data_IF_375254728233
#
_entry.id   IF_375254728233
#
_cell.length_a   1.000
_cell.length_b   1.000
_cell.length_c   1.000
_cell.angle_alpha   90.00
_cell.angle_beta   90.00
_cell.angle_gamma   90.00
#
_symmetry.space_group_name_H-M   'P 1'
#
loop_
_entity.id
_entity.type
_entity.pdbx_description
1 polymer ?
#
# COMPACT_ATOMS: atom_id res chain seq x y z
N UNK A 1 -13.13 2.26 18.16
CA UNK A 1 -14.39 2.71 16.73
C UNK A 1 -15.01 1.43 16.69
N UNK A 2 -15.94 1.46 16.40
CA UNK A 2 -17.16 0.20 16.92
C UNK A 2 -16.89 -0.76 15.09
N UNK A 3 -16.64 -2.45 15.10
CA UNK A 3 -16.42 -3.04 14.47
C UNK A 3 -16.87 -3.14 13.36
N UNK A 4 -18.73 -2.53 13.44
CA UNK A 4 -19.45 -2.33 12.38
C UNK A 4 -19.31 -1.17 11.62
N UNK A 5 -18.38 0.11 12.42
CA UNK A 5 -18.10 1.20 10.93
C UNK A 5 -16.66 0.90 10.64
N UNK A 6 -15.89 0.03 11.04
CA UNK A 6 -14.79 -0.59 10.13
C UNK A 6 -15.29 -1.65 8.63
N UNK A 7 -16.23 -2.62 9.34
CA UNK A 7 -16.95 -3.15 7.95
C UNK A 7 -17.87 -2.51 7.07
N UNK A 8 -18.70 -1.58 7.42
CA UNK A 8 -19.20 -0.50 6.99
C UNK A 8 -18.08 0.37 5.59
N UNK A 9 -17.84 1.16 6.63
CA UNK A 9 -16.26 1.29 5.50
C UNK A 9 -15.70 0.78 4.34
N UNK A 10 -15.40 -0.74 5.31
CA UNK A 10 -14.66 -1.76 3.54
C UNK A 10 -15.85 -1.82 2.58
N UNK A 11 -16.93 -2.32 2.87
CA UNK A 11 -18.13 -2.12 1.62
C UNK A 11 -18.44 -0.67 1.43
N UNK A 12 -18.29 0.23 1.79
CA UNK A 12 -18.44 1.61 0.84
C UNK A 12 -17.49 1.81 0.17
N UNK A 13 -16.03 1.25 0.35
CA UNK A 13 -15.20 2.07 -0.04
C UNK A 13 -14.94 0.72 -1.61
N UNK A 14 -15.56 -0.85 -1.46
CA UNK A 14 -15.50 -1.59 -2.71
C UNK A 14 -16.76 -1.02 -3.09
N UNK A 15 -17.89 -0.72 -2.86
CA UNK A 15 -18.48 -0.20 -3.82
C UNK A 15 -18.58 1.26 -4.44
N UNK A 16 -18.02 2.00 -3.69
CA UNK A 16 -17.58 3.26 -4.37
C UNK A 16 -16.36 2.34 -5.51
N UNK A 17 -15.41 1.80 -5.28
CA UNK A 17 -14.61 0.98 -6.30
C UNK A 17 -15.51 0.69 -7.84
N UNK A 18 -16.17 -0.31 -7.46
CA UNK A 18 -16.92 -0.73 -8.40
C UNK A 18 -17.81 0.36 -9.27
N UNK A 19 -18.21 1.57 -8.36
CA UNK A 19 -18.81 2.45 -9.14
C UNK A 19 -18.21 3.22 -10.17
N UNK A 20 -16.74 3.89 -9.64
CA UNK A 20 -15.49 4.38 -10.28
C UNK A 20 -15.26 3.51 -11.32
N UNK A 21 -14.95 2.64 -11.48
CA UNK A 21 -14.38 1.23 -12.42
C UNK A 21 -15.45 1.21 -13.88
N UNK A 22 -16.76 1.71 -13.49
CA UNK A 22 -17.67 1.90 -14.75
C UNK A 22 -17.54 3.69 -15.16
N UNK A 23 -16.61 4.59 -14.46
CA UNK A 23 -16.60 5.60 -14.85
C UNK A 23 -16.05 5.54 -16.23
N UNK A 24 -15.90 6.72 -17.39
CA UNK A 24 -15.09 6.97 -18.36
C UNK A 24 -13.35 7.09 -17.68
N UNK A 25 -12.77 7.10 -19.07
CA UNK A 25 -11.20 7.05 -18.92
C UNK A 25 -10.78 8.08 -18.27
N UNK A 26 -11.43 9.72 -18.99
CA UNK A 26 -11.20 10.60 -18.52
C UNK A 26 -11.19 11.10 -17.27
N UNK A 27 -12.70 10.84 -16.56
CA UNK A 27 -12.76 10.95 -15.41
C UNK A 27 -12.11 10.07 -14.55
N UNK A 28 -11.55 8.97 -14.70
CA UNK A 28 -10.38 7.94 -13.80
C UNK A 28 -9.70 8.44 -13.63
N UNK A 29 -9.10 9.26 -14.95
CA UNK A 29 -7.83 9.65 -14.90
C UNK A 29 -7.46 11.04 -14.19
N UNK A 30 -8.61 11.72 -14.03
CA UNK A 30 -8.67 12.93 -13.40
C UNK A 30 -8.95 12.29 -11.57
N UNK A 31 -9.56 11.74 -11.31
CA UNK A 31 -9.38 11.08 -10.20
C UNK A 31 -7.70 10.87 -9.24
N UNK A 32 -7.47 9.76 -10.60
CA UNK A 32 -6.03 9.83 -10.16
C UNK A 32 -4.97 10.77 -9.87
N UNK A 33 -4.96 11.95 -10.41
CA UNK A 33 -4.42 12.83 -10.45
C UNK A 33 -4.99 13.79 -8.72
N UNK A 34 -6.41 13.91 -8.90
CA UNK A 34 -7.00 14.48 -7.65
C UNK A 34 -5.70 13.49 -6.31
N UNK A 35 -5.96 11.95 -6.23
CA UNK A 35 -5.72 11.52 -5.12
C UNK A 35 -4.07 11.47 -4.69
N UNK A 36 -3.78 11.56 -6.17
CA UNK A 36 -1.75 11.39 -6.02
C UNK A 36 -1.85 13.04 -5.72
N UNK A 37 -1.90 14.19 -5.77
CA UNK A 37 -2.20 15.52 -5.55
C UNK A 37 -2.80 15.38 -3.42
N UNK A 38 -3.66 14.69 -3.93
CA UNK A 38 -3.97 15.04 -1.78
C UNK A 38 -2.97 14.41 -1.39
N UNK A 39 -2.57 13.11 -1.86
CA UNK A 39 -1.70 11.87 -1.02
C UNK A 39 -0.35 12.77 -0.90
N UNK A 40 0.38 13.26 -2.20
CA UNK A 40 1.52 14.45 -1.73
C UNK A 40 1.45 15.11 -1.31
N UNK A 41 0.68 16.01 -1.32
CA UNK A 41 0.45 17.68 -0.55
C UNK A 41 0.59 17.18 0.74
N UNK A 42 -0.77 15.80 1.16
CA UNK A 42 -0.61 16.05 2.70
C UNK A 42 0.24 15.62 3.77
N UNK A 43 0.77 14.03 2.71
CA UNK A 43 2.22 13.85 3.52
C UNK A 43 3.15 14.31 3.55
N UNK A 44 4.02 15.25 2.51
CA UNK A 44 4.95 15.73 2.23
C UNK A 44 4.46 16.90 3.44
N UNK A 45 3.59 17.69 3.61
CA UNK A 45 3.10 18.76 4.42
C UNK A 45 3.97 18.10 6.03
N UNK A 46 2.54 16.87 6.51
CA UNK A 46 2.99 16.06 7.38
C UNK A 46 4.21 15.81 8.08
N UNK A 47 5.05 15.69 6.87
CA UNK A 47 6.75 15.11 7.11
C UNK A 47 7.07 16.68 7.38
N UNK A 48 7.28 17.54 6.41
CA UNK A 48 7.73 18.95 6.73
C UNK A 48 7.40 19.30 7.74
N UNK A 49 6.29 19.65 8.45
CA UNK A 49 6.35 19.89 9.74
C UNK A 49 6.36 19.03 11.02
N UNK A 50 6.68 17.88 11.00
CA UNK A 50 7.67 16.60 11.98
C UNK A 50 8.77 16.77 12.34
N UNK A 51 9.20 17.39 10.68
CA UNK A 51 11.04 16.87 11.00
C UNK A 51 11.10 18.63 11.14
N UNK A 52 10.13 20.04 11.29
CA UNK A 52 10.52 21.07 11.38
C UNK A 52 10.39 21.68 13.25
N UNK A 53 9.31 20.56 13.55
CA UNK A 53 9.44 20.48 15.27
C UNK A 53 10.12 19.25 15.34
N UNK A 54 10.39 18.99 15.05
CA UNK A 54 12.52 18.26 15.49
C UNK A 54 11.73 16.83 16.11
N UNK A 55 10.74 16.25 15.30
CA UNK A 55 9.93 15.14 15.33
C UNK A 55 10.60 14.15 14.45
N UNK A 56 11.77 13.81 14.28
CA UNK A 56 12.12 12.62 13.32
C UNK A 56 11.77 11.29 13.22
N UNK A 57 10.87 10.86 14.51
CA UNK A 57 10.37 9.64 14.66
C UNK A 57 9.23 9.38 13.30
N UNK A 58 8.31 10.27 12.72
CA UNK A 58 7.95 10.53 11.59
C UNK A 58 8.22 10.31 9.97
N UNK A 59 9.62 10.33 10.21
CA UNK A 59 10.27 10.29 8.93
C UNK A 59 9.53 9.06 8.11
N UNK A 60 9.16 9.04 6.78
CA UNK A 60 8.51 7.86 5.98
C UNK A 60 9.47 6.93 5.87
N UNK A 61 9.16 5.50 7.23
CA UNK A 61 9.97 4.48 6.70
C UNK A 61 9.16 3.59 6.86
N UNK A 62 7.77 3.63 6.75
CA UNK A 62 6.59 2.70 6.67
C UNK A 62 6.34 2.39 5.42
N UNK A 63 6.27 1.14 4.27
CA UNK A 63 5.76 0.69 3.49
C UNK A 63 4.90 1.66 2.95
N UNK A 64 3.57 1.65 3.10
CA UNK A 64 2.51 2.69 3.35
C UNK A 64 2.84 4.08 3.12
N UNK A 65 3.87 4.66 3.99
CA UNK A 65 4.44 6.17 3.92
C UNK A 65 5.27 6.59 2.77
N UNK A 66 6.31 5.78 2.52
CA UNK A 66 6.64 5.33 1.50
C UNK A 66 5.54 5.36 -0.19
N UNK A 67 4.62 4.41 0.05
CA UNK A 67 3.74 4.24 -1.33
C UNK A 67 2.77 5.68 -1.13
N UNK A 68 2.75 6.13 -0.64
CA UNK A 68 1.61 7.59 -0.43
C UNK A 68 2.54 8.66 -1.42
N UNK A 69 3.72 8.59 -1.11
CA UNK A 69 4.62 10.18 -1.81
C UNK A 69 5.12 9.44 -3.57
N UNK A 70 5.66 8.01 -3.58
CA UNK A 70 5.76 7.15 -4.90
C UNK A 70 4.67 7.59 -5.82
N UNK A 71 3.69 7.13 -5.09
CA UNK A 71 2.70 6.66 -6.12
C UNK A 71 1.91 8.19 -6.65
N UNK A 72 1.63 9.32 -5.79
CA UNK A 72 1.11 10.65 -5.75
C UNK A 72 2.39 11.17 -7.28
N UNK A 73 3.89 11.01 -7.00
CA UNK A 73 4.85 11.13 -8.24
C UNK A 73 5.01 10.43 -9.23
N UNK A 74 4.95 9.59 -9.15
CA UNK A 74 4.58 8.71 -10.40
C UNK A 74 3.45 8.53 -10.94
N UNK A 75 2.59 9.36 -10.73
CA UNK A 75 1.10 9.61 -11.38
C UNK A 75 1.43 11.22 -11.81
N UNK A 76 1.57 12.35 -10.75
CA UNK A 76 1.67 13.52 -11.41
C UNK A 76 2.93 13.99 -12.70
N UNK A 77 4.32 13.25 -11.92
CA UNK A 77 5.10 13.49 -13.23
C UNK A 77 5.32 12.16 -14.23
N UNK A 78 3.92 11.26 -14.55
CA UNK A 78 4.15 10.05 -15.34
C UNK A 78 5.33 8.98 -15.79
N UNK A 79 5.98 8.86 -14.55
CA UNK A 79 7.21 8.24 -13.92
C UNK A 79 6.90 6.70 -14.40
N UNK A 80 6.69 6.49 -15.73
CA UNK A 80 6.59 4.67 -16.46
C UNK A 80 6.93 3.79 -15.48
N UNK A 81 8.70 3.70 -15.04
CA UNK A 81 9.35 2.58 -14.64
C UNK A 81 8.76 2.55 -13.14
N UNK A 82 8.07 3.31 -12.36
CA UNK A 82 7.75 3.27 -11.14
C UNK A 82 6.41 2.67 -10.81
N UNK A 83 5.51 2.87 -12.11
CA UNK A 83 3.98 2.50 -12.10
C UNK A 83 3.44 1.25 -11.82
N UNK A 84 4.10 -0.18 -12.29
CA UNK A 84 3.65 -1.52 -11.38
C UNK A 84 4.30 -1.32 -9.95
N UNK A 85 5.31 -0.93 -9.82
CA UNK A 85 5.71 -0.75 -8.20
C UNK A 85 4.91 -0.28 -7.40
N UNK A 86 4.45 1.21 -7.80
CA UNK A 86 3.59 1.66 -7.10
C UNK A 86 1.93 1.66 -7.16
N UNK A 87 1.62 1.13 -8.13
CA UNK A 87 0.27 0.24 -7.98
C UNK A 87 0.10 -0.91 -7.25
N UNK A 88 1.40 -1.92 -7.31
CA UNK A 88 1.22 -2.86 -6.13
C UNK A 88 1.38 -2.60 -4.96
N UNK A 89 2.17 -1.55 -4.92
CA UNK A 89 2.50 -1.22 -3.42
C UNK A 89 1.41 -0.58 -2.96
N UNK A 90 0.37 0.45 -3.56
CA UNK A 90 -0.88 1.00 -3.14
C UNK A 90 -1.65 -0.29 -3.22
N UNK A 91 -1.97 -0.60 -4.33
CA UNK A 91 -3.17 -1.91 -3.93
C UNK A 91 -2.93 -2.76 -2.50
N UNK A 92 -1.94 -3.35 -2.18
CA UNK A 92 -1.06 -4.10 -1.05
C UNK A 92 -1.77 -3.56 0.58
N UNK A 93 -0.78 -2.24 0.02
CA UNK A 93 -1.49 -1.32 1.95
C UNK A 93 -2.72 -0.71 1.62
N UNK A 94 -2.99 -0.57 0.60
CA UNK A 94 -4.63 -0.03 0.66
C UNK A 94 -5.58 -1.26 1.30
N UNK A 95 -5.53 -2.30 0.22
CA UNK A 95 -5.97 -3.46 0.75
C UNK A 95 -6.00 -4.44 2.13
N UNK A 96 -4.85 -4.74 2.18
CA UNK A 96 -4.20 -4.97 3.22
C UNK A 96 -4.62 -4.16 4.64
N UNK A 97 -4.58 -3.22 4.39
CA UNK A 97 -5.15 -2.00 6.07
C UNK A 97 -6.74 -2.35 6.11
N UNK A 98 -7.71 -2.11 4.75
CA UNK A 98 -8.87 -2.14 4.83
C UNK A 98 -9.37 -3.73 5.54
N UNK A 99 -8.73 -5.11 5.27
CA UNK A 99 -8.88 -6.04 5.31
C UNK A 99 -8.51 -6.41 7.41
N UNK A 100 -7.41 -5.84 7.76
CA UNK A 100 -7.19 -5.72 8.94
C UNK A 100 -7.71 -4.93 9.79
N UNK A 101 -8.22 -3.97 9.53
CA UNK A 101 -8.35 -2.20 10.24
C UNK A 101 -9.74 -2.90 11.19
N UNK A 102 -10.94 -3.63 10.56
CA UNK A 102 -11.98 -4.43 11.46
C UNK A 102 -11.38 -4.94 12.83
N UNK A 103 -10.62 -5.77 12.72
CA UNK A 103 -10.06 -6.98 13.75
C UNK A 103 -8.97 -5.65 14.72
N UNK A 104 -8.58 -4.24 14.34
CA UNK A 104 -7.17 -4.09 15.05
C UNK A 104 -7.86 -2.68 15.11
N UNK A 105 -9.04 -1.75 14.79
CA UNK A 105 -9.73 -0.70 14.87
C UNK A 105 -9.47 0.34 16.25
N UNK A 106 -9.82 -0.58 16.93
CA UNK A 106 -10.03 -0.66 18.65
C UNK A 106 -8.64 0.16 19.26
N UNK A 107 -7.84 -1.25 19.17
CA UNK A 107 -6.29 -0.62 19.30
C UNK A 107 -5.43 0.69 18.70
N UNK A 108 -5.54 0.32 17.33
CA UNK A 108 -5.50 2.10 16.62
C UNK A 108 -6.09 3.27 17.33
N UNK A 109 -7.37 2.92 17.57
CA UNK A 109 -7.77 4.41 17.73
C UNK A 109 -7.69 4.63 19.53
N UNK A 110 -7.14 3.68 20.41
CA UNK A 110 -6.57 3.97 21.79
C UNK A 110 -5.47 4.18 21.33
N UNK A 111 -3.84 3.76 21.03
CA UNK A 111 -2.65 3.83 20.36
C UNK A 111 -2.60 5.66 19.59
N UNK A 112 -3.27 5.43 18.83
CA UNK A 112 -3.19 6.58 17.75
C UNK A 112 -4.00 8.03 18.01
N UNK A 113 -5.01 7.90 18.59
CA UNK A 113 -5.80 9.03 18.64
C UNK A 113 -6.86 8.63 17.74
N UNK A 114 -8.34 9.32 17.71
CA UNK A 114 -9.67 8.60 16.19
C UNK A 114 -9.15 9.89 15.32
N UNK A 115 -8.73 10.83 15.22
CA UNK A 115 -8.39 11.63 13.94
C UNK A 115 -6.93 10.85 13.18
N UNK A 116 -6.40 10.80 13.89
CA UNK A 116 -5.05 9.70 12.91
C UNK A 116 -5.44 8.71 12.82
N UNK A 117 -6.32 7.89 13.42
CA UNK A 117 -6.73 6.33 12.68
C UNK A 117 -7.43 6.87 11.79
N UNK A 118 -8.54 7.53 11.50
CA UNK A 118 -9.16 7.79 10.47
C UNK A 118 -8.15 8.45 9.27
N UNK A 119 -7.67 9.25 9.28
CA UNK A 119 -6.73 9.83 8.36
C UNK A 119 -5.73 8.78 8.01
N UNK A 120 -5.41 7.55 8.72
CA UNK A 120 -4.63 6.85 8.39
C UNK A 120 -5.95 5.92 7.39
N UNK A 121 -7.05 5.54 7.58
CA UNK A 121 -8.23 4.62 6.98
C UNK A 121 -8.16 5.88 5.55
N UNK A 122 -8.47 7.01 6.08
CA UNK A 122 -8.98 7.39 4.25
C UNK A 122 -7.60 7.43 3.53
N UNK A 123 -6.34 7.59 3.72
CA UNK A 123 -4.82 7.47 3.05
C UNK A 123 -4.61 5.60 2.32
N UNK A 124 -4.75 5.14 3.15
CA UNK A 124 -5.04 3.57 2.65
C UNK A 124 -6.39 3.45 1.81
N UNK A 125 -7.53 4.18 1.98
CA UNK A 125 -8.50 3.68 1.25
C UNK A 125 -8.37 4.56 -0.48
N UNK A 126 -7.37 6.08 -0.22
CA UNK A 126 -7.20 6.28 -1.38
C UNK A 126 -6.27 5.51 -2.36
N UNK A 127 -5.16 4.67 -1.63
CA UNK A 127 -4.17 4.10 -2.16
C UNK A 127 -4.70 3.20 -2.42
N UNK A 128 -6.21 2.32 -2.19
CA UNK A 128 -6.57 1.24 -2.64
C UNK A 128 -7.31 1.22 -4.08
N UNK A 129 -8.08 3.02 -3.80
CA UNK A 129 -8.88 2.93 -5.15
C UNK A 129 -7.74 3.24 -6.35
N UNK A 130 -7.00 4.00 -5.72
CA UNK A 130 -6.03 4.56 -6.82
C UNK A 130 -5.84 3.36 -7.76
N UNK A 131 -5.06 2.40 -6.93
CA UNK A 131 -4.25 1.19 -7.63
C UNK A 131 -5.39 0.70 -8.51
N UNK A 132 -6.99 0.16 -7.70
CA UNK A 132 -7.56 -0.09 -9.15
C UNK A 132 -7.67 0.68 -10.16
N UNK A 133 -8.28 1.75 -10.07
CA UNK A 133 -8.55 2.85 -11.44
C UNK A 133 -7.36 2.72 -11.99
N UNK A 134 -6.13 2.36 -11.53
CA UNK A 134 -5.21 2.68 -12.30
C UNK A 134 -4.71 0.87 -13.35
N UNK A 135 -5.53 0.02 -12.55
CA UNK A 135 -5.16 -1.46 -13.05
C UNK A 135 -6.03 -1.11 -14.91
N UNK A 136 -7.51 -0.61 -14.20
CA UNK A 136 -8.23 -0.09 -15.38
C UNK A 136 -8.00 0.31 -16.88
N UNK A 137 -6.95 1.48 -16.28
CA UNK A 137 -6.32 2.37 -17.32
C UNK A 137 -5.25 1.47 -18.42
N UNK A 138 -4.59 0.73 -17.55
CA UNK A 138 -3.20 0.47 -17.79
C UNK A 138 -3.01 -0.78 -17.69
N UNK A 139 -2.56 -1.70 -18.47
CA UNK A 139 -2.40 -3.13 -18.41
C UNK A 139 -0.72 -2.81 -17.92
N UNK A 140 -0.85 -3.82 -16.51
CA UNK A 140 0.81 -4.55 -15.73
C UNK A 140 0.74 -5.79 -16.16
N UNK A 141 1.86 -5.97 -17.78
CA UNK A 141 2.22 -7.20 -17.94
C UNK A 141 3.19 -7.51 -16.39
N UNK A 142 2.73 -8.65 -16.94
CA UNK A 142 3.38 -10.00 -15.65
C UNK A 142 5.21 -9.79 -15.50
N UNK A 143 5.76 -9.27 -16.77
CA UNK A 143 7.19 -9.11 -17.42
C UNK A 143 7.82 -8.18 -15.99
N UNK A 144 7.22 -7.28 -15.94
CA UNK A 144 7.28 -5.93 -14.87
C UNK A 144 7.06 -6.51 -13.47
N UNK A 145 7.41 -7.93 -13.28
CA UNK A 145 7.24 -8.18 -11.76
C UNK A 145 8.49 -7.95 -10.57
N UNK A 146 9.66 -8.07 -11.90
CA UNK A 146 10.93 -7.98 -11.56
C UNK A 146 11.20 -6.27 -11.02
N UNK A 147 10.35 -5.35 -11.69
CA UNK A 147 10.64 -4.07 -11.09
C UNK A 147 9.95 -4.19 -10.15
N UNK A 148 8.72 -4.63 -9.68
CA UNK A 148 8.14 -4.69 -8.16
C UNK A 148 9.16 -5.09 -6.81
N UNK A 149 9.84 -6.47 -7.48
CA UNK A 149 11.16 -6.83 -6.59
C UNK A 149 12.08 -6.11 -5.75
N UNK A 150 12.64 -5.56 -7.31
CA UNK A 150 13.71 -4.28 -6.96
C UNK A 150 13.48 -3.31 -6.41
N UNK A 151 12.30 -2.94 -6.26
CA UNK A 151 11.68 -1.81 -5.70
C UNK A 151 11.72 -1.62 -4.09
N UNK A 152 10.82 -2.70 -4.25
CA UNK A 152 11.08 -3.42 -2.78
C UNK A 152 12.17 -3.57 -2.01
N UNK A 153 13.09 -4.04 -2.77
CA UNK A 153 14.38 -4.32 -2.08
C UNK A 153 14.93 -2.84 -1.94
N UNK A 154 14.82 -1.86 -2.44
CA UNK A 154 15.81 -0.67 -2.31
C UNK A 154 14.69 -0.10 -1.43
N UNK A 155 13.00 -0.23 -1.67
CA UNK A 155 12.43 0.49 -0.11
C UNK A 155 12.73 -0.29 1.36
N UNK A 156 12.87 -1.73 1.35
CA UNK A 156 13.73 -2.26 2.63
C UNK A 156 15.17 -1.57 2.68
N UNK A 157 16.41 -1.17 1.67
CA UNK A 157 17.64 -0.98 2.18
C UNK A 157 17.31 0.01 2.64
N UNK A 158 16.57 1.17 2.01
CA UNK A 158 16.09 2.49 2.45
C UNK A 158 15.80 2.41 4.22
N UNK A 159 14.83 1.31 4.26
CA UNK A 159 14.51 1.53 6.06
C UNK A 159 15.59 0.75 6.59
N UNK A 160 16.40 0.36 6.16
CA UNK A 160 17.43 -0.62 6.92
C UNK A 160 18.21 0.92 7.43
N UNK A 161 18.79 1.49 6.16
CA UNK A 161 19.67 2.67 6.92
C UNK A 161 19.11 3.88 7.36
N UNK A 162 17.79 4.28 7.52
CA UNK A 162 17.00 5.25 8.32
C UNK A 162 16.79 4.25 10.10
N UNK A 163 17.08 2.81 9.53
CA UNK A 163 16.67 2.62 11.01
C UNK A 163 18.24 2.91 11.76
N UNK A 164 19.54 3.16 11.49
CA UNK A 164 20.36 3.74 11.62
C UNK A 164 20.66 5.21 11.95
N UNK A 165 19.73 6.20 11.62
CA UNK A 165 19.40 7.27 12.21
C UNK A 165 18.61 7.52 13.02
N UNK A 166 17.45 6.53 12.79
CA UNK A 166 16.48 7.17 13.96
C UNK A 166 16.06 6.10 14.54
N UNK A 167 15.88 5.92 15.70
CA UNK A 167 15.21 4.94 16.60
C UNK A 167 14.04 4.72 16.81
N UNK A 168 13.29 3.85 16.32
CA UNK A 168 11.71 3.41 16.54
C UNK A 168 11.75 2.49 17.63
N UNK A 169 12.11 2.47 18.53
CA UNK A 169 12.21 1.23 19.50
C UNK A 169 10.78 1.08 20.15
N UNK A 170 9.92 2.61 19.91
CA UNK A 170 8.22 2.75 20.36
C UNK A 170 7.40 2.85 19.25
N UNK A 171 7.83 2.67 18.01
CA UNK A 171 7.04 3.01 17.23
C UNK A 171 6.47 1.08 16.74
N UNK A 172 5.03 0.93 16.61
CA UNK A 172 4.62 -0.16 16.03
C UNK A 172 4.65 -0.16 14.36
N UNK A 173 6.16 -0.23 14.31
CA UNK A 173 6.01 -0.27 12.51
C UNK A 173 5.92 -1.37 11.94
N UNK A 174 4.87 -1.77 11.26
CA UNK A 174 4.55 -3.34 10.57
C UNK A 174 5.57 -3.94 10.14
N UNK A 175 6.73 -3.19 9.08
CA UNK A 175 7.78 -3.64 8.29
C UNK A 175 8.99 -3.96 9.27
N UNK A 176 9.04 -3.02 10.63
CA UNK A 176 10.13 -3.51 11.72
C UNK A 176 9.73 -4.79 12.37
N UNK A 177 8.50 -4.88 12.81
CA UNK A 177 7.69 -6.09 13.10
C UNK A 177 8.42 -7.64 12.22
N UNK A 178 8.12 -7.50 11.17
CA UNK A 178 8.28 -8.27 9.79
C UNK A 178 9.97 -8.07 9.67
N UNK A 179 10.54 -7.50 9.48
CA UNK A 179 12.35 -7.39 9.66
C UNK A 179 13.11 -8.15 10.65
N UNK A 180 12.95 -7.24 12.07
CA UNK A 180 13.27 -8.00 13.28
C UNK A 180 13.34 -9.37 13.62
N UNK A 181 12.06 -9.87 13.14
CA UNK A 181 11.66 -11.35 13.16
C UNK A 181 10.59 -11.31 14.48
N UNK A 182 10.51 -10.24 15.46
CA UNK A 182 9.28 -10.40 16.24
C UNK A 182 7.91 -11.24 16.33
N UNK A 183 7.85 -10.98 15.22
CA UNK A 183 6.79 -12.39 15.19
C UNK A 183 6.92 -13.75 15.44
N UNK A 184 8.01 -14.13 15.90
CA UNK A 184 8.93 -15.43 16.13
C UNK A 184 9.68 -15.40 17.02
N UNK A 185 10.12 -14.67 17.94
CA UNK A 185 11.03 -14.28 18.76
C UNK A 185 10.28 -15.34 20.02
N UNK A 186 9.11 -15.66 20.31
CA UNK A 186 8.71 -16.94 21.10
C UNK A 186 9.39 -18.45 20.70
N UNK A 187 9.79 -18.51 19.58
CA UNK A 187 9.68 -19.62 19.08
C UNK A 187 11.50 -19.81 19.20
N UNK A 188 12.14 -18.60 18.95
CA UNK A 188 13.70 -18.39 19.07
C UNK A 188 13.95 -18.98 20.49
N UNK A 189 13.67 -18.49 21.64
CA UNK A 189 13.64 -18.53 22.79
C UNK A 189 13.47 -19.72 23.14
N UNK A 190 12.45 -20.76 22.47
CA UNK A 190 12.32 -21.85 22.58
C UNK A 190 13.26 -23.01 22.21
N UNK A 191 13.99 -22.72 20.97
CA UNK A 191 14.67 -23.52 20.29
C UNK A 191 16.03 -23.20 19.74
N UNK A 192 17.14 -22.39 21.21
CA UNK A 192 18.11 -21.46 21.11
C UNK A 192 18.83 -22.12 19.71
N UNK A 193 19.08 -23.48 19.58
CA UNK A 193 20.00 -24.17 19.16
C UNK A 193 19.79 -24.35 17.41
N UNK A 194 18.44 -23.89 17.52
CA UNK A 194 18.10 -23.96 15.75
C UNK A 194 17.31 -22.56 15.34
N UNK A 195 17.64 -21.13 16.07
CA UNK A 195 17.69 -19.82 15.71
C UNK A 195 17.98 -19.59 14.32
N UNK A 196 19.12 -19.66 14.05
CA UNK A 196 19.38 -19.05 12.04
C UNK A 196 18.86 -19.86 11.49
N UNK A 197 18.28 -21.27 11.58
CA UNK A 197 17.23 -21.95 10.94
C UNK A 197 15.83 -21.24 10.70
N UNK A 198 15.39 -21.59 12.27
CA UNK A 198 14.09 -20.55 11.98
C UNK A 198 14.14 -18.92 11.26
N UNK A 199 15.01 -18.21 11.42
CA UNK A 199 15.35 -17.07 10.88
C UNK A 199 15.17 -17.17 9.21
N UNK A 200 16.07 -17.95 8.92
CA UNK A 200 16.02 -18.49 7.46
C UNK A 200 14.69 -18.92 6.95
N UNK A 201 13.96 -19.79 7.10
CA UNK A 201 12.76 -20.14 7.01
C UNK A 201 11.48 -19.21 7.32
N UNK A 202 11.98 -18.29 8.08
CA UNK A 202 10.94 -16.95 8.37
C UNK A 202 11.01 -16.09 7.15
N UNK A 203 12.20 -15.69 6.87
CA UNK A 203 12.52 -14.64 5.83
C UNK A 203 11.94 -15.56 4.04
N UNK A 204 12.13 -16.75 4.48
CA UNK A 204 11.64 -17.61 2.83
C UNK A 204 10.27 -17.83 3.39
N UNK A 205 9.25 -17.66 4.13
CA UNK A 205 8.06 -17.63 4.63
C UNK A 205 7.51 -16.30 3.47
N UNK A 206 8.16 -15.20 4.29
CA UNK A 206 7.84 -14.13 3.84
C UNK A 206 8.17 -13.30 2.22
N UNK A 207 9.30 -13.84 2.34
CA UNK A 207 9.42 -13.87 0.41
C UNK A 207 8.33 -14.52 -0.27
N UNK A 208 7.91 -15.63 -0.21
CA UNK A 208 7.15 -16.64 -0.79
C UNK A 208 5.63 -16.03 -0.95
N UNK A 209 5.02 -15.63 0.53
CA UNK A 209 3.89 -14.93 0.55
C UNK A 209 3.97 -13.77 -0.46
N UNK A 210 5.15 -12.54 -0.05
CA UNK A 210 5.16 -11.53 -1.08
C UNK A 210 5.36 -11.68 -2.71
N UNK A 211 5.81 -12.80 -2.82
CA UNK A 211 5.62 -13.40 -4.49
C UNK A 211 4.37 -14.18 -5.16
N UNK A 212 3.66 -14.90 -3.94
CA UNK A 212 2.43 -15.30 -3.89
C UNK A 212 1.31 -13.81 -4.18
N UNK A 213 1.49 -13.10 -3.41
CA UNK A 213 0.52 -11.30 -3.48
C UNK A 213 1.11 -10.73 -4.89
N UNK A 214 2.16 -10.56 -5.02
CA UNK A 214 2.33 -10.14 -6.41
C UNK A 214 2.11 -10.43 -7.53
N UNK A 215 1.77 -12.40 -7.55
CA UNK A 215 1.19 -12.74 -8.52
C UNK A 215 -0.06 -12.81 -8.67
N UNK A 216 -0.89 -12.48 -7.17
CA UNK A 216 -1.98 -12.67 -7.61
C UNK A 216 -2.73 -11.11 -7.96
N UNK A 217 -1.90 -10.23 -7.44
CA UNK A 217 -2.05 -8.84 -8.01
C UNK A 217 -2.11 -8.96 -9.32
N UNK A 218 -1.14 -9.44 -9.98
CA UNK A 218 -0.99 -9.66 -11.82
C UNK A 218 -2.53 -9.96 -12.51
N UNK A 219 -2.62 -11.24 -11.55
CA UNK A 219 -4.36 -11.92 -11.74
C UNK A 219 -5.05 -10.70 -11.77
N UNK A 220 -5.28 -10.31 -10.36
CA UNK A 220 -6.18 -8.84 -10.35
C UNK A 220 -6.56 -8.23 -11.74
N UNK A 221 -5.01 -7.41 -11.44
CA UNK A 221 -5.00 -6.31 -12.34
C UNK A 221 -5.49 -6.76 -14.30
N UNK A 222 -5.42 -7.77 -14.72
CA UNK A 222 -5.38 -8.45 -15.95
C UNK A 222 -6.86 -8.52 -16.02
N UNK A 223 -7.66 -8.94 -14.87
CA UNK A 223 -8.91 -9.17 -14.95
C UNK A 223 -9.82 -8.15 -14.95
N UNK A 224 -9.19 -7.18 -13.92
CA UNK A 224 -10.08 -5.81 -14.27
C UNK A 224 -9.76 -4.88 -15.68
N UNK A 225 -8.77 -5.35 -15.88
CA UNK A 225 -8.18 -4.26 -17.56
C UNK A 225 -8.98 -4.86 -18.39
N UNK A 226 -9.73 -5.97 -19.17
CA UNK A 226 -10.03 -7.11 -19.69
C UNK A 226 -11.32 -7.01 -19.55
N UNK A 227 -11.84 -6.52 -18.54
CA UNK A 227 -13.48 -6.60 -18.05
C UNK A 227 -13.98 -5.43 -18.30
N UNK A 228 -13.38 -3.96 -17.93
CA UNK A 228 -13.66 -2.93 -18.21
C UNK A 228 -12.88 -1.91 -19.24
N UNK A 229 -11.69 -2.12 -19.66
CA UNK A 229 -11.38 -1.76 -20.93
C UNK A 229 -11.78 -2.03 -22.12
N UNK A 230 -12.49 -3.19 -22.76
CA UNK A 230 -12.92 -3.63 -23.78
C UNK A 230 -13.92 -3.34 -23.79
N UNK A 231 -14.93 -2.64 -22.69
CA UNK A 231 -16.03 -2.73 -23.08
C UNK A 231 -16.64 -1.21 -23.36
N UNK A 232 -15.94 -0.43 -23.10
CA UNK A 232 -15.84 0.78 -23.34
C UNK A 232 -15.30 1.10 -25.24
N UNK A 233 -14.42 0.09 -25.85
CA UNK A 233 -14.03 0.20 -26.82
C UNK A 233 -15.24 -0.41 -28.04
N UNK A 234 -16.61 -1.50 -27.63
CA UNK A 234 -17.61 -1.80 -27.94
C UNK A 234 -18.71 -0.62 -27.92
N UNK A 235 -18.63 -0.05 -26.88
CA UNK A 235 -19.52 1.26 -26.85
C UNK A 235 -19.44 2.52 -27.92
N UNK A 236 -17.95 2.61 -28.02
CA UNK A 236 -17.27 3.94 -29.07
C UNK A 236 -18.21 3.40 -30.51
N UNK A 237 -18.10 2.27 -30.87
CA UNK A 237 -17.89 1.62 -32.36
C UNK A 237 -19.58 1.61 -32.23
N UNK A 238 -19.95 1.87 -31.34
CA UNK A 238 -22.06 2.04 -31.74
C UNK A 238 -22.33 2.97 -31.14
N UNK A 239 -21.76 4.01 -30.86
CA UNK A 239 -22.21 5.33 -31.35
C UNK A 239 -21.83 6.53 -32.43
N UNK A 240 -20.83 5.11 -33.70
CA UNK A 240 -20.50 5.93 -34.50
C UNK A 240 -21.66 5.03 -35.78
#
# INVERSE_FOLDING_TARGET
MSIWFALTWLVSINVLAFVLLKSRPMIIKSIIITISLVLVIYKTTEYVLQIASGNLSKIPVEFSAVTYILFGLTFLFSIKALKPFVTFAAFLSGFGYLIVFPFISDFLVTTNGFETTLVALVSHSLLYLGSLLVMKLELLPASTRKLIMIWTLLVVIYQIGMGFIIQFENEFLFIYIVLEGKAIIGLQEALPGIAVIIYIIYFIGIWTIYFFLASLFYLISQKIYHRYSIKELHQIKSTK
#
